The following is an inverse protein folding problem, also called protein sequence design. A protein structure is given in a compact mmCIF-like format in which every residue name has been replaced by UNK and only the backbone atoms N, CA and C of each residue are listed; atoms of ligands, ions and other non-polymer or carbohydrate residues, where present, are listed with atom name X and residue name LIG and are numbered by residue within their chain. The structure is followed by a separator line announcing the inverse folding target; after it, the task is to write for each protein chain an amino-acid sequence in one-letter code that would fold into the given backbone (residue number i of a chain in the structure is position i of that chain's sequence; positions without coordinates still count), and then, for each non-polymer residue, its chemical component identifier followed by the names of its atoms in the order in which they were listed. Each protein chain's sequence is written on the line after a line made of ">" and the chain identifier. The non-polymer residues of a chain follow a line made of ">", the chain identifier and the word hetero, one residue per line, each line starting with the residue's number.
data_IF_194441488244
#
_entry.id   IF_194441488244
#
_cell.length_a   1.000
_cell.length_b   1.000
_cell.length_c   1.000
_cell.angle_alpha   90.00
_cell.angle_beta   90.00
_cell.angle_gamma   90.00
#
_symmetry.space_group_name_H-M   'P 1'
#
loop_
_entity.id
_entity.type
_entity.pdbx_description
1 polymer ?
#
# COMPACT_ATOMS: atom_id res chain seq x y z
N UNK A 1 -20.11 -1.20 19.19
CA UNK A 1 -18.90 -0.40 18.55
C UNK A 1 -19.78 0.92 18.25
N UNK A 2 -19.44 1.73 18.56
CA UNK A 2 -20.45 2.96 17.80
C UNK A 2 -20.17 3.07 16.30
N UNK A 3 -21.00 3.27 15.40
CA UNK A 3 -21.15 3.59 14.02
C UNK A 3 -21.21 4.95 13.43
N UNK A 4 -20.15 5.39 14.09
CA UNK A 4 -20.39 7.35 14.65
C UNK A 4 -19.28 7.69 13.33
N UNK A 5 -18.18 6.78 12.75
CA UNK A 5 -17.15 7.35 12.23
C UNK A 5 -17.56 7.02 10.31
N UNK A 6 -18.63 6.62 10.06
CA UNK A 6 -19.48 6.43 8.87
C UNK A 6 -20.00 7.61 8.41
N UNK A 7 -19.60 8.44 7.28
CA UNK A 7 -20.02 9.67 6.63
C UNK A 7 -20.79 8.97 5.34
N UNK A 8 -21.69 9.43 5.40
CA UNK A 8 -22.05 9.45 3.72
C UNK A 8 -21.32 9.96 3.04
N UNK A 9 -20.96 9.89 1.58
CA UNK A 9 -19.96 10.02 0.07
C UNK A 9 -20.69 11.71 0.02
N UNK A 10 -21.99 11.42 -0.43
CA UNK A 10 -23.23 12.28 -0.84
C UNK A 10 -23.06 13.74 -0.08
N UNK A 11 -22.77 13.93 1.41
CA UNK A 11 -22.82 14.28 2.28
C UNK A 11 -21.27 15.34 2.82
N UNK A 12 -20.43 14.33 2.48
CA UNK A 12 -19.25 14.90 2.70
C UNK A 12 -18.28 13.81 1.71
N UNK A 13 -17.65 14.34 0.47
CA UNK A 13 -17.17 14.02 -0.44
C UNK A 13 -15.75 13.69 0.05
N UNK A 14 -14.95 13.50 1.28
CA UNK A 14 -14.04 13.44 2.14
C UNK A 14 -13.94 11.93 2.61
N UNK A 15 -15.47 11.35 2.17
CA UNK A 15 -15.60 10.13 2.77
C UNK A 15 -15.36 8.74 2.02
N UNK A 16 -15.05 8.04 1.67
CA UNK A 16 -14.87 6.65 1.32
C UNK A 16 -16.10 5.96 0.86
N UNK A 17 -16.71 6.22 -0.04
CA UNK A 17 -17.42 5.32 -1.10
C UNK A 17 -18.27 4.09 -0.93
N UNK A 18 -17.15 3.17 -0.37
CA UNK A 18 -17.50 1.78 0.29
C UNK A 18 -17.84 1.73 1.49
N UNK A 19 -16.71 2.48 2.19
CA UNK A 19 -17.14 1.92 4.15
C UNK A 19 -17.42 3.40 4.98
N UNK A 20 -17.37 4.20 4.19
CA UNK A 20 -18.03 5.60 4.59
C UNK A 20 -16.87 6.11 5.40
N UNK A 21 -15.39 5.76 5.75
CA UNK A 21 -14.04 6.50 6.39
C UNK A 21 -13.85 7.48 5.80
N UNK A 22 -13.35 8.73 6.23
CA UNK A 22 -12.89 9.74 6.16
C UNK A 22 -11.21 9.54 5.71
N UNK A 23 -11.48 9.88 4.41
CA UNK A 23 -10.23 10.04 3.47
C UNK A 23 -9.29 11.15 3.54
N UNK A 24 -9.70 12.12 3.90
CA UNK A 24 -9.38 13.65 3.55
C UNK A 24 -9.48 14.52 2.84
N UNK A 25 -8.94 15.23 2.45
CA UNK A 25 -9.13 16.65 1.01
C UNK A 25 -7.99 16.07 0.28
N UNK A 26 -7.27 14.98 -0.16
CA UNK A 26 -6.40 14.72 -0.84
C UNK A 26 -6.36 12.73 -0.99
N UNK A 27 -7.41 12.40 -1.06
CA UNK A 27 -7.64 11.20 -0.71
C UNK A 27 -8.78 11.15 -1.86
N UNK A 28 -8.39 9.63 -2.72
CA UNK A 28 -9.38 9.31 -4.16
C UNK A 28 -10.50 8.66 -3.15
N UNK A 29 -11.37 8.47 -4.40
CA UNK A 29 -12.88 8.27 -3.98
C UNK A 29 -13.21 7.28 -3.18
N UNK A 30 -11.74 6.37 -2.89
CA UNK A 30 -11.58 5.43 -2.12
C UNK A 30 -10.43 5.19 -0.62
N UNK A 31 -10.88 4.75 0.25
CA UNK A 31 -9.72 4.54 1.31
C UNK A 31 -8.48 3.57 1.28
N UNK A 32 -7.02 3.71 1.70
CA UNK A 32 -6.64 2.84 0.57
C UNK A 32 -6.64 1.47 1.26
N UNK A 33 -7.83 0.94 2.10
CA UNK A 33 -8.28 -0.29 2.35
C UNK A 33 -8.99 -0.88 1.25
N UNK A 34 -10.19 0.05 0.82
CA UNK A 34 -10.86 -0.37 -0.14
C UNK A 34 -9.96 -0.16 -1.47
N UNK A 35 -9.59 0.63 -1.87
CA UNK A 35 -8.94 0.94 -3.06
C UNK A 35 -7.86 -0.08 -3.06
N UNK A 36 -7.69 -1.06 -2.20
CA UNK A 36 -6.59 -2.09 -2.32
C UNK A 36 -7.07 -3.20 -2.66
N UNK A 37 -8.51 -3.43 -2.30
CA UNK A 37 -8.87 -4.64 -2.36
C UNK A 37 -10.12 -4.56 -4.02
N UNK A 38 -9.98 -3.77 -4.66
CA UNK A 38 -10.60 -3.40 -5.74
C UNK A 38 -9.20 -3.46 -7.09
N UNK A 39 -8.72 -2.97 -6.51
CA UNK A 39 -7.42 -3.15 -7.37
C UNK A 39 -7.49 -1.55 -7.86
N UNK A 40 -7.77 -0.55 -7.19
CA UNK A 40 -6.98 0.61 -7.45
C UNK A 40 -5.77 1.21 -6.85
N UNK A 41 -5.40 0.22 -5.64
CA UNK A 41 -4.00 0.65 -5.22
C UNK A 41 -3.11 -0.58 -5.31
N UNK A 42 -1.76 -0.33 -5.37
CA UNK A 42 -1.12 -1.78 -5.50
C UNK A 42 -1.16 -2.33 -4.02
N UNK A 43 -0.89 -3.43 -3.20
CA UNK A 43 -0.78 -4.52 -2.43
C UNK A 43 -0.21 -4.05 -1.44
N UNK A 44 -0.29 -4.33 -0.41
CA UNK A 44 0.87 -3.59 0.97
C UNK A 44 2.18 -5.40 0.81
N UNK A 45 3.25 -4.99 0.50
CA UNK A 45 4.27 -5.51 0.54
C UNK A 45 5.03 -5.56 1.54
N UNK A 46 5.54 -6.72 1.78
CA UNK A 46 6.74 -7.28 3.45
C UNK A 46 8.12 -6.61 2.82
N UNK A 47 8.51 -5.95 3.40
CA UNK A 47 10.38 -5.29 3.58
C UNK A 47 11.12 -6.86 3.61
N UNK A 48 11.94 -7.49 3.02
CA UNK A 48 12.81 -8.72 3.41
C UNK A 48 13.56 -8.35 3.96
N UNK A 49 14.36 -7.28 4.63
CA UNK A 49 15.03 -6.81 5.32
C UNK A 49 14.37 -6.59 6.79
N UNK A 50 13.59 -5.96 7.20
CA UNK A 50 12.98 -5.58 8.53
C UNK A 50 11.78 -6.20 8.77
N UNK A 51 11.10 -6.55 7.98
CA UNK A 51 10.35 -7.34 7.60
C UNK A 51 8.56 -6.52 8.07
N UNK A 52 8.98 -5.25 7.94
CA UNK A 52 7.62 -4.47 7.75
C UNK A 52 6.60 -4.42 6.51
N UNK A 53 5.56 -3.99 6.69
CA UNK A 53 4.69 -3.81 5.68
C UNK A 53 4.27 -2.40 5.09
N UNK A 54 4.78 -2.33 3.70
CA UNK A 54 4.02 -0.96 3.37
C UNK A 54 3.45 -1.04 1.85
N UNK A 55 3.25 0.49 1.11
CA UNK A 55 2.29 0.00 0.33
C UNK A 55 3.37 0.15 -0.55
N UNK A 56 3.56 -1.05 -1.57
CA UNK A 56 4.45 -1.36 -2.86
C UNK A 56 5.04 -0.45 -3.45
N UNK A 57 4.55 0.68 -4.22
CA UNK A 57 4.99 2.25 -4.79
C UNK A 57 5.74 2.58 -3.55
N UNK A 58 6.45 2.70 -2.63
CA UNK A 58 6.91 3.36 -1.40
C UNK A 58 7.92 2.50 -0.74
N UNK A 59 7.89 1.11 -1.87
CA UNK A 59 9.27 0.20 -1.77
C UNK A 59 10.41 -0.02 -2.82
N UNK A 60 11.30 -0.22 -2.66
CA UNK A 60 11.75 -1.12 -3.61
C UNK A 60 11.54 -2.18 -3.86
N UNK A 61 11.81 -2.81 -5.43
CA UNK A 61 12.12 -3.91 -6.27
C UNK A 61 13.14 -4.67 -6.44
N UNK A 62 13.59 -5.58 -5.92
CA UNK A 62 14.70 -6.32 -5.85
C UNK A 62 14.31 -7.99 -6.32
N UNK A 63 15.38 -7.61 -7.27
CA UNK A 63 15.17 -9.30 -8.03
C UNK A 63 16.18 -10.49 -7.40
N UNK A 64 16.01 -11.33 -7.21
CA UNK A 64 16.42 -12.35 -5.81
C UNK A 64 16.71 -13.51 -6.84
N UNK A 65 16.51 -13.26 -8.20
CA UNK A 65 16.45 -14.94 -8.57
C UNK A 65 17.85 -15.17 -9.21
N UNK A 66 18.10 -16.53 -9.49
CA UNK A 66 19.54 -17.08 -9.80
C UNK A 66 19.11 -16.67 -11.29
N UNK A 67 20.45 -16.46 -11.57
CA UNK A 67 20.73 -16.00 -12.94
C UNK A 67 20.51 -17.08 -14.48
N UNK A 68 20.30 -18.31 -13.78
CA UNK A 68 19.55 -19.34 -14.83
C UNK A 68 18.05 -19.43 -14.59
N UNK A 69 17.09 -18.30 -13.84
CA UNK A 69 15.57 -18.46 -13.62
C UNK A 69 14.81 -17.76 -14.67
N UNK A 70 13.73 -18.54 -15.70
CA UNK A 70 12.91 -17.84 -16.60
C UNK A 70 12.54 -16.92 -15.72
N UNK A 71 11.73 -16.96 -14.62
CA UNK A 71 10.76 -16.42 -13.81
C UNK A 71 11.33 -15.57 -13.07
N UNK A 72 11.21 -14.29 -12.44
CA UNK A 72 11.82 -13.35 -11.82
C UNK A 72 11.13 -13.57 -10.38
N UNK A 73 11.64 -14.19 -9.33
CA UNK A 73 11.17 -13.70 -7.87
C UNK A 73 11.98 -12.25 -7.63
N UNK A 74 10.77 -11.31 -7.52
CA UNK A 74 10.70 -10.19 -6.98
C UNK A 74 10.73 -10.13 -5.53
N UNK A 75 11.41 -9.34 -4.37
CA UNK A 75 11.37 -8.86 -3.10
C UNK A 75 11.04 -7.44 -3.49
N UNK A 76 10.75 -7.24 -1.92
CA UNK A 76 10.78 -5.91 -1.54
C UNK A 76 11.81 -5.19 -0.29
N UNK A 77 12.07 -4.18 -0.56
CA UNK A 77 13.39 -3.48 0.30
C UNK A 77 12.16 -2.06 0.63
N UNK A 78 12.05 -1.50 2.21
CA UNK A 78 11.41 -0.38 2.26
C UNK A 78 12.81 0.33 2.01
N UNK A 79 12.45 1.68 2.18
CA UNK A 79 13.77 3.18 1.91
C UNK A 79 14.47 3.23 2.89
N UNK A 80 14.22 2.05 4.47
CA UNK A 80 15.32 2.19 5.40
C UNK A 80 16.68 1.23 5.04
N UNK A 81 15.90 -0.08 4.41
CA UNK A 81 16.90 -1.16 4.11
C UNK A 81 17.27 -0.92 2.82
N UNK A 82 16.61 -0.41 1.70
CA UNK A 82 17.48 0.18 0.07
C UNK A 82 18.32 0.84 0.20
N UNK A 83 18.27 1.81 1.71
CA UNK A 83 19.63 2.54 1.72
C UNK A 83 20.45 2.65 2.40
N UNK A 84 20.40 1.11 2.81
CA UNK A 84 21.52 0.73 4.05
C UNK A 84 22.89 0.21 3.93
N UNK A 85 23.43 0.85 2.56
CA UNK A 85 24.39 0.14 2.00
C UNK A 85 25.53 1.73 2.28
N UNK A 86 25.92 2.16 3.51
CA UNK A 86 27.07 2.81 4.16
C UNK A 86 28.21 1.92 3.72
N UNK A 87 28.66 2.83 2.68
CA UNK A 87 29.90 2.07 1.90
C UNK A 87 31.25 1.88 2.82
#
# INVERSE_FOLDING_TARGET
>A
MTDVDRRDPSEDPRACSVCGVYIGFGGDEYCDGCAREIGGKPPLERCMGCGQRAPQEKMESVDISPEDEYYPTIRYLCRGCSGGASK
#
